data_IF_474997941756
#
_entry.id   IF_474997941756
#
_cell.length_a   1.000
_cell.length_b   1.000
_cell.length_c   1.000
_cell.angle_alpha   90.00
_cell.angle_beta   90.00
_cell.angle_gamma   90.00
#
_symmetry.space_group_name_H-M   'P 1'
#
loop_
_entity.id
_entity.type
_entity.pdbx_description
1 polymer ?
#
# COMPACT_ATOMS: atom_id res chain seq x y z
N UNK A 1 8.82 -14.33 6.88
CA UNK A 1 7.43 -14.51 7.60
C UNK A 1 6.65 -12.85 7.71
N UNK A 2 8.12 -11.83 8.30
CA UNK A 2 7.45 -10.56 8.22
C UNK A 2 7.14 -10.01 6.96
N UNK A 3 7.39 -10.31 5.83
CA UNK A 3 6.67 -9.47 4.70
C UNK A 3 5.32 -8.75 4.43
N UNK A 4 4.75 -9.14 4.88
CA UNK A 4 2.80 -9.29 4.87
C UNK A 4 2.41 -8.72 6.32
N UNK A 5 3.20 -8.79 7.60
CA UNK A 5 2.59 -8.10 9.21
C UNK A 5 3.08 -6.49 9.22
N UNK A 6 2.15 -6.06 9.66
CA UNK A 6 2.35 -4.76 10.38
C UNK A 6 2.50 -4.64 11.65
N UNK A 7 3.31 -3.76 11.79
CA UNK A 7 3.43 -3.09 13.70
C UNK A 7 2.34 -1.60 13.70
N UNK A 8 2.29 -1.48 15.02
CA UNK A 8 1.95 -0.27 15.06
C UNK A 8 2.48 1.25 15.01
N UNK A 9 3.70 0.99 15.02
CA UNK A 9 4.76 2.32 14.42
C UNK A 9 4.25 2.36 12.89
N UNK A 10 3.98 1.72 11.78
CA UNK A 10 3.19 1.89 10.57
C UNK A 10 2.47 2.66 10.32
N UNK A 11 1.50 2.04 11.16
CA UNK A 11 0.03 3.15 11.17
C UNK A 11 0.64 4.31 11.52
N UNK A 12 1.11 4.54 12.82
CA UNK A 12 1.61 5.58 12.80
C UNK A 12 2.16 6.59 11.75
N UNK A 13 3.56 6.34 11.14
CA UNK A 13 4.13 6.66 10.19
C UNK A 13 2.85 7.06 9.17
N UNK A 14 2.62 6.50 8.26
CA UNK A 14 1.56 6.79 7.79
C UNK A 14 0.33 7.35 8.16
N UNK A 15 -0.29 7.56 9.38
CA UNK A 15 -1.39 8.51 9.83
C UNK A 15 -0.38 10.20 9.51
N UNK A 16 0.62 10.12 10.24
CA UNK A 16 1.88 11.38 10.57
C UNK A 16 2.12 11.78 8.86
N UNK A 17 2.00 11.10 7.83
CA UNK A 17 2.93 11.26 6.68
C UNK A 17 1.30 11.71 5.67
N UNK A 18 0.40 11.30 5.83
CA UNK A 18 -0.93 10.84 4.89
C UNK A 18 -1.85 11.75 5.42
N UNK A 19 -2.01 11.75 6.54
CA UNK A 19 -3.35 12.26 7.46
C UNK A 19 -4.60 11.33 8.14
N UNK A 20 -5.51 11.88 7.11
CA UNK A 20 -6.80 10.45 7.63
C UNK A 20 -6.86 9.73 6.24
N UNK A 21 -5.93 8.62 6.10
CA UNK A 21 -6.32 7.72 5.16
C UNK A 21 -7.09 6.25 6.09
N UNK A 22 -7.47 5.55 5.08
CA UNK A 22 -8.01 4.36 5.40
C UNK A 22 -6.38 3.39 4.94
N UNK A 23 -6.39 2.38 6.33
CA UNK A 23 -5.18 2.03 6.66
C UNK A 23 -6.05 0.50 6.26
N UNK A 24 -5.44 -0.50 5.46
CA UNK A 24 -5.53 -1.95 5.39
C UNK A 24 -4.47 -2.40 5.28
N UNK A 25 -3.76 -2.83 7.03
CA UNK A 25 -2.78 -3.62 6.99
C UNK A 25 -3.00 -4.55 8.01
N UNK A 26 -2.50 -6.36 7.81
CA UNK A 26 -2.53 -7.46 8.38
C UNK A 26 -1.61 -6.96 10.00
N UNK A 27 -2.00 -7.34 11.39
CA UNK A 27 -1.58 -6.74 12.15
C UNK A 27 -0.71 -8.42 12.32
N UNK A 28 0.36 -8.36 13.20
CA UNK A 28 1.63 -9.16 13.19
C UNK A 28 0.76 -10.21 14.36
N UNK A 29 0.84 -11.56 14.43
CA UNK A 29 0.67 -12.52 15.41
C UNK A 29 0.55 -12.30 16.89
N UNK A 30 1.99 -11.14 17.36
CA UNK A 30 2.17 -10.89 18.31
C UNK A 30 2.11 -9.47 18.36
N UNK A 31 1.13 -9.06 17.51
CA UNK A 31 0.97 -7.34 17.53
C UNK A 31 -0.20 -7.28 19.02
N UNK A 32 -0.31 -5.94 19.89
CA UNK A 32 -0.69 -5.50 21.04
C UNK A 32 -1.95 -4.71 20.99
N UNK A 33 -3.38 -4.89 21.45
CA UNK A 33 -4.32 -4.34 21.14
C UNK A 33 -3.88 -2.56 21.57
N UNK A 34 -3.35 -2.80 22.58
CA UNK A 34 -2.40 -1.48 23.25
C UNK A 34 -1.60 -0.34 22.17
N UNK A 35 -1.81 0.90 21.95
CA UNK A 35 -1.76 1.85 21.06
C UNK A 35 -2.74 3.01 20.20
N UNK A 36 -1.99 3.78 19.39
CA UNK A 36 -2.80 4.61 19.31
C UNK A 36 -4.05 4.33 18.86
N UNK A 37 -5.17 5.74 18.68
CA UNK A 37 -6.40 5.45 18.42
C UNK A 37 -6.62 4.50 16.74
N UNK A 38 -5.65 5.46 16.00
CA UNK A 38 -5.60 4.89 14.20
C UNK A 38 -5.49 3.32 14.36
N UNK A 39 -4.73 2.78 15.15
CA UNK A 39 -3.91 1.29 15.51
C UNK A 39 -5.33 0.58 15.90
N UNK A 40 -5.85 1.21 17.14
CA UNK A 40 -7.22 0.45 17.93
C UNK A 40 -8.24 0.47 16.67
N UNK A 41 -8.41 1.37 16.25
CA UNK A 41 -10.06 2.10 14.99
C UNK A 41 -9.41 0.62 13.47
N UNK A 42 -8.51 0.40 13.41
CA UNK A 42 -7.89 -0.22 12.24
C UNK A 42 -8.26 -2.06 13.13
N UNK A 43 -7.54 -2.69 13.79
CA UNK A 43 -8.05 -3.51 14.53
C UNK A 43 -9.82 -3.48 14.28
N UNK A 44 -10.00 -3.02 15.19
CA UNK A 44 -11.71 -2.77 15.35
C UNK A 44 -12.80 -3.60 13.70
N UNK A 45 -11.94 -2.23 12.73
CA UNK A 45 -12.23 -2.97 11.20
C UNK A 45 -11.52 -4.11 10.97
N UNK A 46 -10.60 -4.76 10.98
CA UNK A 46 -10.02 -6.04 10.90
C UNK A 46 -11.11 -6.90 11.58
N UNK A 47 -11.09 -7.12 12.60
CA UNK A 47 -11.95 -8.02 13.61
C UNK A 47 -13.79 -7.74 13.51
N UNK A 48 -14.46 -6.46 13.17
CA UNK A 48 -15.71 -6.71 12.76
C UNK A 48 -16.12 -7.00 11.49
N UNK A 49 -14.92 -7.36 10.21
CA UNK A 49 -15.86 -8.11 9.36
C UNK A 49 -14.47 -8.23 8.51
N UNK A 50 -13.85 -9.29 8.84
CA UNK A 50 -12.33 -10.05 8.62
C UNK A 50 -12.67 -10.56 6.84
N UNK A 51 -14.06 -11.17 6.65
CA UNK A 51 -14.06 -11.24 4.62
C UNK A 51 -13.47 -9.68 3.88
N UNK A 52 -14.64 -8.77 4.39
CA UNK A 52 -14.40 -7.66 3.25
C UNK A 52 -13.11 -7.13 3.54
N UNK A 53 -12.80 -6.98 4.97
CA UNK A 53 -10.84 -6.26 5.13
C UNK A 53 -9.75 -7.19 4.26
N UNK A 54 -10.25 -8.54 3.95
CA UNK A 54 -9.26 -8.81 3.59
C UNK A 54 -9.31 -8.73 2.11
N UNK A 55 -10.67 -8.99 1.30
CA UNK A 55 -11.27 -8.22 0.07
C UNK A 55 -10.46 -7.11 -0.31
N UNK A 56 -10.45 -5.83 0.78
CA UNK A 56 -9.61 -4.61 0.47
C UNK A 56 -8.43 -4.91 0.37
N UNK A 57 -7.92 -5.47 1.13
CA UNK A 57 -6.02 -5.62 1.68
C UNK A 57 -5.76 -6.39 0.30
N UNK A 58 -6.60 -6.87 -0.46
CA UNK A 58 -5.89 -8.21 -1.35
C UNK A 58 -5.80 -6.82 -2.93
N UNK A 59 -6.75 -6.12 -2.63
CA UNK A 59 -6.77 -4.84 -3.73
C UNK A 59 -5.51 -4.28 -4.24
N UNK A 60 -4.73 -4.07 -3.04
CA UNK A 60 -3.48 -3.77 -3.00
C UNK A 60 -3.02 -4.58 -4.10
N UNK A 61 -2.58 -6.01 -4.30
CA UNK A 61 -2.14 -6.89 -5.66
C UNK A 61 -1.66 -6.37 -6.47
N UNK A 62 -2.81 -5.52 -7.22
CA UNK A 62 -2.69 -5.03 -8.25
C UNK A 62 -1.67 -3.96 -8.83
N UNK A 63 -1.51 -3.45 -7.38
CA UNK A 63 -0.58 -1.95 -7.34
C UNK A 63 0.81 -2.70 -7.23
N UNK A 64 0.58 -3.47 -6.53
CA UNK A 64 1.92 -4.10 -5.95
C UNK A 64 2.53 -5.11 -7.30
N UNK A 65 1.65 -5.41 -8.09
CA UNK A 65 2.39 -6.03 -9.04
C UNK A 65 2.57 -5.03 -10.23
N UNK A 66 2.51 -4.42 -10.65
CA UNK A 66 2.43 -3.15 -11.25
C UNK A 66 4.09 -2.36 -10.89
N UNK A 67 4.20 -1.89 -9.85
CA UNK A 67 6.02 -1.71 -8.67
C UNK A 67 6.60 -2.73 -9.42
N UNK A 68 5.76 -3.99 -9.53
CA UNK A 68 7.00 -5.00 -9.25
C UNK A 68 7.79 -5.37 -11.12
N UNK A 69 7.04 -4.70 -11.25
CA UNK A 69 7.08 -5.05 -13.26
C UNK A 69 8.00 -3.72 -13.56
N UNK A 70 7.85 -2.85 -13.16
CA UNK A 70 8.50 -1.00 -13.37
C UNK A 70 9.84 -1.66 -12.59
N UNK A 71 9.95 -1.82 -11.80
CA UNK A 71 11.11 -2.47 -10.78
C UNK A 71 12.32 -3.36 -12.22
N UNK A 72 11.51 -4.42 -12.50
CA UNK A 72 11.93 -5.63 -13.43
C UNK A 72 12.32 -4.68 -14.58
N UNK A 73 11.59 -3.59 -15.13
CA UNK A 73 11.64 -3.11 -16.26
C UNK A 73 12.81 -2.05 -16.50
N UNK A 74 12.81 -1.83 -15.40
CA UNK A 74 14.04 -0.15 -15.10
C UNK A 74 15.18 -0.24 -14.27
N UNK A 75 15.04 -1.44 -13.45
CA UNK A 75 15.87 -1.72 -12.51
C UNK A 75 15.95 -0.91 -11.04
N UNK A 76 14.73 -0.76 -11.15
CA UNK A 76 14.84 0.86 -9.94
C UNK A 76 14.58 1.98 -9.93
N UNK A 77 15.56 2.21 -11.42
CA UNK A 77 15.53 3.58 -11.88
C UNK A 77 14.58 4.40 -12.63
N UNK A 78 14.21 5.46 -12.60
CA UNK A 78 13.34 6.45 -13.83
C UNK A 78 14.23 6.31 -14.39
N UNK A 79 13.52 5.58 -15.90
CA UNK A 79 14.04 5.91 -17.12
C UNK A 79 13.61 7.11 -17.82
N UNK A 80 13.10 8.37 -17.32
CA UNK A 80 13.05 9.82 -17.90
C UNK A 80 13.95 10.33 -16.89
N UNK A 81 15.16 11.00 -17.00
CA UNK A 81 16.17 12.08 -16.45
C UNK A 81 15.94 13.27 -16.50
N UNK A 82 14.69 14.15 -17.75
CA UNK A 82 14.70 14.86 -17.14
C UNK A 82 13.40 15.79 -15.93
N UNK A 83 14.11 16.37 -15.19
CA UNK A 83 13.24 16.48 -14.12
C UNK A 83 11.76 17.27 -14.28
N UNK A 84 11.33 17.79 -15.34
CA UNK A 84 10.35 18.53 -15.16
C UNK A 84 9.78 17.65 -16.17
N UNK A 85 9.74 16.23 -16.05
CA UNK A 85 9.32 15.40 -16.91
C UNK A 85 8.93 13.83 -16.21
N UNK A 86 9.73 13.95 -15.23
CA UNK A 86 9.60 12.33 -14.24
C UNK A 86 8.44 12.01 -13.58
N UNK A 87 7.55 13.46 -13.10
CA UNK A 87 6.29 13.28 -12.44
C UNK A 87 5.62 12.72 -13.82
N UNK A 88 5.28 13.12 -14.81
CA UNK A 88 4.48 12.81 -15.94
C UNK A 88 4.61 11.31 -16.68
N UNK A 89 6.05 11.12 -17.06
CA UNK A 89 6.32 9.80 -17.28
C UNK A 89 5.99 8.39 -16.24
N UNK A 90 6.14 8.74 -14.77
CA UNK A 90 5.44 7.82 -13.34
C UNK A 90 4.37 7.80 -13.58
N UNK A 91 3.16 9.13 -14.34
CA UNK A 91 1.67 8.90 -13.90
C UNK A 91 1.27 8.38 -15.71
N UNK A 92 1.68 8.59 -16.19
CA UNK A 92 1.40 7.92 -18.04
C UNK A 92 1.60 6.51 -17.60
N UNK A 93 2.94 5.64 -16.57
CA UNK A 93 3.11 4.57 -15.88
C UNK A 93 2.15 4.33 -15.73
N UNK A 94 1.50 4.41 -14.72
CA UNK A 94 0.87 4.27 -13.85
C UNK A 94 -0.95 4.10 -14.48
N UNK A 95 -0.96 5.00 -15.41
CA UNK A 95 -2.14 5.08 -16.32
C UNK A 95 -2.32 3.69 -17.44
N UNK A 96 -1.20 3.40 -17.85
CA UNK A 96 -0.68 2.09 -18.44
C UNK A 96 -1.48 0.96 -17.97
N UNK A 97 -0.71 0.61 -16.90
CA UNK A 97 -1.02 -0.51 -15.71
C UNK A 97 -2.31 -0.33 -15.65
N UNK A 98 -2.74 0.45 -14.89
CA UNK A 98 -4.69 0.46 -14.70
C UNK A 98 -5.03 0.05 -16.45
N UNK A 99 -4.69 0.53 -17.46
CA UNK A 99 -5.48 0.12 -18.49
C UNK A 99 -5.48 -1.06 -19.27
N UNK A 100 -4.36 -1.95 -18.86
CA UNK A 100 -3.64 -3.12 -19.17
C UNK A 100 -4.10 -4.04 -18.50
N UNK A 101 -4.97 -3.80 -17.55
CA UNK A 101 -5.58 -4.53 -16.73
C UNK A 101 -7.27 -4.13 -16.98
N UNK A 102 -7.71 -3.52 -17.58
CA UNK A 102 -9.07 -3.54 -17.87
C UNK A 102 -9.45 -4.44 -19.04
N UNK A 103 -8.47 -4.68 -19.74
CA UNK A 103 -8.25 -5.52 -21.46
C UNK A 103 -8.40 -7.29 -21.01
#
# INVERSE_FOLDING_TARGET
LDRYFSNQSDVEKLVADFGKIDLFLIPKSNATVDGPWAWKRMLFRFISNVKLYLEDYFRRNQSESSFAEDKRRTGWKLGQKRPDRVDTANFLTTIWHNLSWLG
#
